data_IF_521665294402
#
_entry.id   IF_521665294402
#
_cell.length_a   1.000
_cell.length_b   1.000
_cell.length_c   1.000
_cell.angle_alpha   90.00
_cell.angle_beta   90.00
_cell.angle_gamma   90.00
#
_symmetry.space_group_name_H-M   'P 1'
#
loop_
_entity.id
_entity.type
_entity.pdbx_description
1 polymer ?
#
# COMPACT_ATOMS: atom_id res chain seq x y z
N UNK A 1 -51.21 -42.49 37.38
CA UNK A 1 -50.36 -42.64 37.41
C UNK A 1 -49.58 -42.42 36.43
N UNK A 2 -48.45 -41.55 35.92
CA UNK A 2 -47.13 -41.20 35.88
C UNK A 2 -46.27 -41.45 34.80
N UNK A 3 -46.72 -40.72 33.33
CA UNK A 3 -45.46 -39.16 33.55
C UNK A 3 -44.12 -40.14 32.53
N UNK A 4 -43.56 -39.31 31.54
CA UNK A 4 -42.38 -39.01 31.04
C UNK A 4 -41.59 -40.36 30.49
N UNK A 5 -40.89 -40.49 29.51
CA UNK A 5 -39.79 -39.74 28.58
C UNK A 5 -39.67 -40.08 27.42
N UNK A 6 -40.19 -38.75 26.45
CA UNK A 6 -40.01 -38.65 25.23
C UNK A 6 -38.58 -37.85 25.48
N UNK A 7 -36.97 -37.99 25.67
CA UNK A 7 -36.45 -36.84 25.75
C UNK A 7 -35.31 -37.73 25.64
N UNK A 8 -34.15 -38.50 24.67
CA UNK A 8 -33.36 -38.93 24.78
C UNK A 8 -32.79 -38.90 23.36
N UNK A 9 -32.73 -37.59 22.46
CA UNK A 9 -32.35 -37.89 21.32
C UNK A 9 -31.69 -36.34 21.03
N UNK A 10 -32.12 -35.43 21.76
CA UNK A 10 -31.88 -33.75 21.64
C UNK A 10 -30.55 -33.28 21.94
N UNK A 11 -29.83 -34.02 23.68
CA UNK A 11 -28.82 -33.33 23.41
C UNK A 11 -27.44 -34.25 23.08
N UNK A 12 -27.38 -34.76 22.11
CA UNK A 12 -26.19 -35.51 21.94
C UNK A 12 -25.33 -34.60 20.46
N UNK A 13 -26.43 -34.00 19.71
CA UNK A 13 -25.91 -33.05 18.82
C UNK A 13 -25.61 -31.78 19.14
N UNK A 14 -25.88 -31.39 20.18
CA UNK A 14 -25.29 -29.27 21.04
C UNK A 14 -23.61 -29.43 21.25
N UNK A 15 -22.94 -30.66 21.09
CA UNK A 15 -21.78 -30.87 21.66
C UNK A 15 -20.36 -30.22 20.37
N UNK A 16 -20.91 -30.52 19.37
CA UNK A 16 -20.05 -30.14 18.02
C UNK A 16 -20.30 -28.52 17.82
N UNK A 17 -20.56 -28.08 18.40
CA UNK A 17 -20.97 -26.30 18.28
C UNK A 17 -19.73 -25.36 19.02
N UNK A 18 -18.80 -26.02 19.41
CA UNK A 18 -17.50 -25.43 20.13
C UNK A 18 -16.56 -25.78 20.63
N UNK A 19 -15.87 -25.33 19.10
CA UNK A 19 -14.75 -25.63 18.88
C UNK A 19 -14.41 -24.81 17.59
N UNK A 20 -14.54 -23.22 17.18
CA UNK A 20 -14.11 -23.17 16.03
C UNK A 20 -12.63 -22.69 16.48
N UNK A 21 -11.44 -23.19 16.41
CA UNK A 21 -10.18 -23.06 16.69
C UNK A 21 -10.29 -22.19 15.40
N UNK A 22 -9.88 -21.21 15.24
CA UNK A 22 -9.66 -19.84 14.75
C UNK A 22 -8.14 -20.43 14.36
N UNK A 23 -8.16 -20.53 12.72
CA UNK A 23 -7.12 -21.36 11.60
C UNK A 23 -5.76 -20.88 12.84
N UNK A 24 -4.81 -21.63 13.01
CA UNK A 24 -3.55 -21.52 13.78
C UNK A 24 -3.08 -20.50 13.09
N UNK A 25 -3.23 -20.57 11.73
CA UNK A 25 -2.12 -19.35 10.62
C UNK A 25 -2.38 -17.80 11.15
N UNK A 26 -3.53 -17.23 11.69
CA UNK A 26 -4.26 -16.13 11.86
C UNK A 26 -3.84 -15.73 13.40
N UNK A 27 -3.10 -16.50 14.35
CA UNK A 27 -2.67 -16.17 15.39
C UNK A 27 -1.67 -15.75 15.45
N UNK A 28 -0.23 -14.88 14.53
CA UNK A 28 0.27 -14.52 14.31
C UNK A 28 0.45 -13.68 12.94
N UNK A 29 -0.66 -13.35 12.40
CA UNK A 29 -0.88 -12.52 11.35
C UNK A 29 -0.88 -11.44 11.81
N UNK A 30 -0.36 -10.45 11.48
CA UNK A 30 -0.63 -8.70 11.14
C UNK A 30 -1.59 -8.48 10.03
N UNK A 31 -2.89 -8.03 10.50
CA UNK A 31 -3.83 -7.22 8.87
C UNK A 31 -3.20 -5.95 8.57
N UNK A 32 -2.97 -5.52 7.54
CA UNK A 32 -2.63 -4.25 7.24
C UNK A 32 -3.95 -3.75 6.53
N UNK A 33 -5.08 -2.90 6.46
CA UNK A 33 -6.03 -2.54 5.37
C UNK A 33 -5.64 -1.15 4.81
N UNK A 34 -5.96 -1.06 3.82
CA UNK A 34 -5.33 0.13 2.81
C UNK A 34 -6.60 0.27 1.74
N UNK A 35 -6.24 1.34 0.87
CA UNK A 35 -7.20 2.01 -0.14
C UNK A 35 -6.26 2.42 -1.50
N UNK A 36 -6.14 2.04 -2.59
CA UNK A 36 -5.79 2.40 -3.54
C UNK A 36 -6.84 3.34 -3.54
N UNK A 37 -5.90 4.65 -3.96
CA UNK A 37 -6.26 6.19 -3.94
C UNK A 37 -6.25 6.96 -5.16
N UNK A 38 -4.92 6.74 -5.68
CA UNK A 38 -5.04 7.29 -6.97
C UNK A 38 -3.77 6.71 -8.20
N UNK A 39 -3.47 6.70 -9.48
CA UNK A 39 -2.76 6.32 -10.03
C UNK A 39 -2.42 7.89 -10.73
N UNK A 40 -1.09 8.18 -10.64
CA UNK A 40 -0.28 9.35 -10.93
C UNK A 40 0.79 9.23 -12.03
N UNK A 41 0.41 9.91 -12.99
CA UNK A 41 1.22 9.95 -14.49
C UNK A 41 2.73 10.90 -14.67
N UNK A 42 2.47 11.61 -13.22
CA UNK A 42 3.43 12.91 -13.49
C UNK A 42 3.56 13.41 -12.26
N UNK A 43 4.57 13.84 -11.82
CA UNK A 43 4.84 14.78 -10.05
C UNK A 43 5.56 16.01 -10.83
N UNK A 44 4.79 16.89 -10.31
CA UNK A 44 5.55 18.31 -10.93
C UNK A 44 5.59 18.78 -9.15
N UNK A 45 7.46 18.89 -8.80
CA UNK A 45 7.60 19.41 -7.72
C UNK A 45 7.56 20.72 -7.31
N UNK A 46 6.81 20.71 -6.04
CA UNK A 46 6.20 22.66 -5.85
C UNK A 46 7.71 22.94 -5.24
N UNK A 47 9.01 22.55 -4.91
CA UNK A 47 10.44 23.02 -4.55
C UNK A 47 11.19 21.91 -5.62
N UNK A 48 11.81 22.73 -7.01
CA UNK A 48 12.17 22.37 -7.90
C UNK A 48 13.87 21.56 -7.00
N UNK A 49 14.24 20.22 -7.64
CA UNK A 49 15.24 19.38 -6.97
C UNK A 49 16.37 19.64 -7.69
N UNK A 50 17.39 19.56 -6.98
CA UNK A 50 18.77 20.39 -7.61
C UNK A 50 19.69 18.95 -7.40
N UNK A 51 19.76 18.44 -8.38
CA UNK A 51 20.73 17.17 -9.05
C UNK A 51 22.31 17.15 -8.67
N UNK A 52 22.95 16.56 -8.46
CA UNK A 52 24.40 16.45 -8.41
C UNK A 52 25.21 16.75 -9.55
N UNK A 53 24.82 16.25 -10.86
CA UNK A 53 25.56 16.45 -12.26
C UNK A 53 24.69 16.70 -13.00
N UNK A 54 23.37 17.38 -12.44
CA UNK A 54 22.62 18.69 -13.55
C UNK A 54 23.00 20.01 -13.32
N UNK A 55 22.89 20.76 -14.57
CA UNK A 55 22.88 22.34 -14.66
C UNK A 55 22.01 23.29 -14.36
N UNK A 56 20.54 22.01 -14.67
CA UNK A 56 19.41 23.10 -13.93
C UNK A 56 18.42 22.55 -13.61
N UNK A 57 18.04 22.41 -12.22
CA UNK A 57 16.99 21.88 -11.29
C UNK A 57 15.40 20.98 -12.49
N UNK A 58 15.29 19.83 -11.31
CA UNK A 58 14.50 19.14 -11.83
C UNK A 58 13.02 19.74 -11.54
N UNK A 59 12.21 20.22 -12.48
CA UNK A 59 11.12 20.77 -12.18
C UNK A 59 9.93 19.65 -12.04
N UNK A 60 10.12 18.48 -13.14
CA UNK A 60 9.17 17.53 -12.89
C UNK A 60 9.24 16.05 -13.37
N UNK A 61 9.11 15.15 -12.85
CA UNK A 61 9.27 13.65 -13.18
C UNK A 61 7.88 13.17 -13.97
N UNK A 62 8.17 12.27 -14.90
CA UNK A 62 7.22 11.40 -15.68
C UNK A 62 7.94 9.65 -15.19
N UNK A 63 7.10 8.89 -15.13
CA UNK A 63 7.69 7.14 -15.66
C UNK A 63 8.33 7.52 -16.93
N UNK A 64 9.33 6.73 -17.06
CA UNK A 64 9.90 6.78 -18.47
C UNK A 64 9.10 5.99 -19.62
N UNK A 65 8.20 5.01 -19.52
CA UNK A 65 7.25 4.60 -20.59
C UNK A 65 6.01 5.29 -20.24
N UNK A 66 5.72 6.31 -21.66
CA UNK A 66 4.27 7.42 -20.86
C UNK A 66 2.87 6.57 -20.02
N UNK A 67 3.01 5.14 -20.32
CA UNK A 67 1.81 4.75 -19.49
C UNK A 67 2.07 4.13 -18.16
N UNK A 68 3.34 4.58 -17.64
CA UNK A 68 3.89 3.95 -16.39
C UNK A 68 3.05 5.21 -15.47
N UNK A 69 2.72 4.94 -14.14
CA UNK A 69 2.42 5.67 -13.28
C UNK A 69 2.99 5.43 -11.59
N UNK A 70 2.50 6.44 -10.68
CA UNK A 70 2.91 5.80 -9.04
C UNK A 70 1.57 5.48 -8.82
N UNK A 71 1.34 4.22 -8.21
CA UNK A 71 0.05 3.97 -7.43
C UNK A 71 0.00 4.78 -5.99
N UNK A 72 -0.82 5.05 -5.68
CA UNK A 72 -0.54 5.88 -4.16
C UNK A 72 -2.01 5.05 -3.94
N UNK A 73 -1.35 5.06 -2.74
CA UNK A 73 -2.08 3.93 -1.45
C UNK A 73 -2.07 4.97 0.15
N UNK A 74 -3.40 4.38 0.94
CA UNK A 74 -3.44 5.24 2.23
C UNK A 74 -3.79 3.44 2.91
N UNK A 75 -3.02 3.67 4.45
CA UNK A 75 -2.71 2.55 5.09
C UNK A 75 -3.76 3.02 5.89
N UNK A 76 -4.70 2.50 6.40
CA UNK A 76 -6.14 3.02 6.69
C UNK A 76 -6.17 2.17 8.13
N UNK A 77 -5.26 1.30 8.44
CA UNK A 77 -5.19 0.74 9.65
C UNK A 77 -4.44 -0.68 10.22
N UNK A 78 -3.95 -0.77 11.10
CA UNK A 78 -3.14 -1.86 11.35
C UNK A 78 -3.97 -2.70 12.58
N UNK A 79 -3.68 -4.17 12.08
CA UNK A 79 -4.08 -4.97 13.17
C UNK A 79 -2.86 -5.59 13.85
N UNK A 80 -2.37 -5.72 15.25
CA UNK A 80 -1.54 -6.40 15.70
C UNK A 80 -1.96 -7.27 16.63
N UNK A 81 -3.19 -7.26 16.99
CA UNK A 81 -3.88 -8.28 18.16
C UNK A 81 -4.07 -9.63 17.83
N UNK A 82 -3.32 -10.74 17.23
CA UNK A 82 -2.62 -12.10 16.62
C UNK A 82 -1.68 -12.17 18.13
N UNK A 83 -2.45 -12.98 18.71
CA UNK A 83 -1.83 -13.50 20.17
C UNK A 83 -0.19 -13.88 19.82
N UNK A 84 0.25 -14.21 19.03
CA UNK A 84 1.76 -14.50 19.12
C UNK A 84 2.41 -13.22 18.39
N UNK A 85 2.15 -12.06 18.27
CA UNK A 85 2.80 -11.03 17.59
C UNK A 85 2.82 -9.87 18.94
N UNK A 86 4.03 -9.72 19.03
CA UNK A 86 4.58 -8.38 20.43
C UNK A 86 4.26 -7.04 19.98
N UNK A 87 5.20 -7.34 18.27
CA UNK A 87 5.11 -6.16 17.38
C UNK A 87 5.07 -5.94 16.07
N UNK A 88 4.98 -5.34 15.63
CA UNK A 88 5.09 -5.16 13.59
C UNK A 88 5.99 -4.13 13.94
N UNK A 89 6.93 -4.39 12.63
CA UNK A 89 7.82 -3.23 11.94
C UNK A 89 7.59 -3.00 10.81
N UNK A 90 6.30 -2.23 10.68
CA UNK A 90 5.96 -1.10 8.98
C UNK A 90 7.19 -0.40 8.67
N UNK A 91 7.09 -1.13 7.51
CA UNK A 91 8.52 -0.31 6.44
C UNK A 91 7.54 -0.28 5.08
N UNK A 92 7.33 1.01 4.77
CA UNK A 92 6.94 1.23 3.32
C UNK A 92 7.36 0.67 1.94
N UNK A 93 8.36 0.74 2.10
CA UNK A 93 9.37 0.20 1.15
C UNK A 93 9.27 -1.78 0.57
N UNK A 94 8.62 -2.17 2.13
CA UNK A 94 8.07 -3.60 1.94
C UNK A 94 6.94 -3.88 1.12
N UNK A 95 6.40 -2.85 1.07
CA UNK A 95 4.93 -3.15 0.13
C UNK A 95 5.19 -3.24 -1.55
N UNK A 96 4.56 -4.35 -2.21
CA UNK A 96 4.73 -4.26 -3.29
C UNK A 96 3.36 -4.21 -4.02
N UNK A 97 2.87 -4.01 -5.34
CA UNK A 97 1.87 -4.28 -6.02
C UNK A 97 1.98 -5.24 -6.67
N UNK A 98 1.00 -6.25 -6.79
CA UNK A 98 1.04 -7.37 -7.36
C UNK A 98 -0.41 -7.35 -9.02
N UNK A 99 0.38 -7.06 -9.87
CA UNK A 99 -0.41 -6.86 -10.94
C UNK A 99 -0.17 -8.35 -12.06
N UNK A 100 -0.84 -9.25 -12.05
CA UNK A 100 -0.74 -10.88 -12.08
C UNK A 100 0.57 -11.34 -11.62
N UNK A 101 1.08 -11.30 -12.57
CA UNK A 101 2.13 -12.20 -12.27
C UNK A 101 3.63 -11.46 -12.25
N UNK A 102 3.57 -10.12 -12.16
CA UNK A 102 4.61 -8.65 -12.46
C UNK A 102 4.72 -8.27 -10.50
N UNK A 103 5.71 -7.56 -10.05
CA UNK A 103 5.26 -7.16 -8.59
C UNK A 103 6.39 -5.75 -8.78
N UNK A 104 5.67 -4.75 -8.63
CA UNK A 104 6.16 -3.55 -8.60
C UNK A 104 6.53 -3.41 -6.85
N UNK A 105 7.45 -2.35 -6.58
CA UNK A 105 8.04 -1.83 -5.18
C UNK A 105 8.77 -0.58 -5.46
N UNK A 106 9.61 -0.11 -4.74
CA UNK A 106 10.68 1.28 -4.34
C UNK A 106 10.36 2.17 -6.27
N UNK A 107 10.82 2.99 -6.10
CA UNK A 107 11.56 3.72 -7.28
C UNK A 107 12.87 2.90 -7.45
N UNK A 108 13.08 2.63 -8.90
CA UNK A 108 14.69 1.75 -9.60
C UNK A 108 15.28 2.99 -10.51
N UNK A 109 16.53 2.80 -10.29
CA UNK A 109 17.09 3.86 -10.96
C UNK A 109 16.73 3.42 -12.83
N UNK A 110 17.30 4.61 -13.77
CA UNK A 110 16.96 4.21 -14.84
C UNK A 110 15.73 4.24 -14.85
N UNK A 111 14.69 4.73 -14.29
CA UNK A 111 12.95 4.40 -15.04
C UNK A 111 12.77 5.69 -15.52
N UNK A 112 13.03 7.01 -14.89
CA UNK A 112 12.08 8.26 -14.83
C UNK A 112 12.58 8.95 -15.82
N UNK A 113 11.57 9.98 -16.56
CA UNK A 113 11.88 10.81 -17.71
C UNK A 113 12.15 12.27 -16.52
N UNK A 114 13.20 12.89 -17.23
CA UNK A 114 12.86 13.94 -16.19
C UNK A 114 12.69 15.64 -16.67
N UNK A 115 11.81 16.11 -16.58
CA UNK A 115 11.70 17.57 -17.45
C UNK A 115 10.75 17.52 -18.76
N UNK A 116 10.17 15.98 -19.06
CA UNK A 116 9.93 15.49 -20.32
C UNK A 116 10.88 15.03 -21.30
N UNK A 117 12.38 15.27 -20.52
CA UNK A 117 13.20 14.57 -21.62
C UNK A 117 13.32 13.31 -21.08
N UNK A 118 14.18 12.27 -22.13
CA UNK A 118 14.26 10.90 -21.76
C UNK A 118 16.00 10.65 -20.66
N UNK A 119 16.14 12.08 -20.24
CA UNK A 119 17.03 11.96 -19.54
C UNK A 119 16.87 10.58 -18.61
N UNK A 120 17.80 9.46 -18.13
CA UNK A 120 17.48 8.16 -17.44
C UNK A 120 18.34 8.61 -16.30
N UNK A 121 17.41 8.75 -14.63
CA UNK A 121 18.07 8.78 -13.62
C UNK A 121 18.89 8.23 -13.49
N UNK A 122 20.11 8.51 -12.70
CA UNK A 122 21.30 7.48 -12.46
C UNK A 122 21.13 7.07 -10.80
N UNK A 123 22.32 6.32 -10.54
CA UNK A 123 21.77 5.70 -9.12
C UNK A 123 22.16 6.27 -7.70
N UNK A 124 22.51 7.64 -8.41
CA UNK A 124 22.58 9.04 -7.17
C UNK A 124 21.87 9.61 -7.16
N UNK A 125 21.04 10.19 -8.33
CA UNK A 125 20.64 10.92 -8.84
C UNK A 125 18.96 10.43 -7.78
N UNK A 126 18.44 8.71 -8.10
CA UNK A 126 17.23 8.10 -7.78
C UNK A 126 17.05 8.58 -6.68
N UNK A 127 18.06 8.65 -5.06
CA UNK A 127 17.50 8.50 -3.78
C UNK A 127 17.19 9.79 -3.67
N UNK A 128 17.66 10.95 -4.31
CA UNK A 128 17.06 12.79 -4.14
C UNK A 128 15.72 12.93 -5.09
N UNK A 129 15.79 12.09 -6.14
CA UNK A 129 14.35 11.98 -6.76
C UNK A 129 13.22 11.18 -5.65
N UNK A 130 13.73 10.51 -5.07
CA UNK A 130 12.68 9.32 -4.78
C UNK A 130 12.43 10.29 -3.28
N UNK A 131 13.08 10.95 -2.58
CA UNK A 131 12.95 11.80 -1.23
C UNK A 131 12.05 13.05 -1.79
N UNK A 132 12.17 13.22 -2.75
CA UNK A 132 11.25 14.62 -3.60
C UNK A 132 9.99 14.07 -3.98
N UNK A 133 10.34 13.12 -4.35
CA UNK A 133 8.53 12.06 -4.82
C UNK A 133 7.91 12.25 -3.14
N UNK A 134 8.55 11.67 -2.41
CA UNK A 134 7.95 11.29 -0.82
C UNK A 134 7.69 12.75 -0.69
N UNK A 135 8.40 13.78 -0.44
CA UNK A 135 7.85 15.40 -0.19
C UNK A 135 6.34 15.18 -0.53
N UNK A 136 6.12 15.04 -1.68
CA UNK A 136 5.06 15.47 -2.46
C UNK A 136 3.87 14.42 -2.48
N UNK A 137 3.74 13.36 -2.39
CA UNK A 137 3.15 12.30 -2.10
C UNK A 137 2.74 11.92 -0.59
N UNK A 138 3.76 11.91 -0.31
CA UNK A 138 4.01 10.80 1.39
C UNK A 138 3.31 11.67 2.45
N UNK A 139 2.53 10.94 3.04
CA UNK A 139 1.93 11.41 4.48
C UNK A 139 2.12 10.53 5.57
N UNK A 140 2.50 11.07 6.80
CA UNK A 140 2.83 10.19 7.59
C UNK A 140 3.92 9.13 7.77
N UNK A 141 4.67 8.08 8.49
CA UNK A 141 5.95 7.62 8.13
C UNK A 141 6.40 6.67 7.40
N UNK A 142 7.27 6.90 7.21
CA UNK A 142 7.96 5.69 5.83
C UNK A 142 8.26 4.47 6.59
N UNK A 143 8.13 4.74 7.91
CA UNK A 143 8.47 2.81 8.92
C UNK A 143 8.30 3.24 10.09
N UNK A 144 7.14 2.80 11.15
CA UNK A 144 6.81 2.92 12.44
C UNK A 144 6.88 1.50 13.05
N UNK A 145 7.32 1.46 14.42
CA UNK A 145 6.68 -0.13 15.12
C UNK A 145 5.61 0.19 15.55
N UNK A 146 4.31 -0.50 15.41
CA UNK A 146 3.32 -0.59 15.96
C UNK A 146 3.15 -2.01 17.37
N UNK A 147 3.64 -1.84 18.40
CA UNK A 147 3.05 -2.40 19.39
C UNK A 147 1.16 -3.23 19.66
N UNK A 148 1.68 -4.47 19.97
CA UNK A 148 0.72 -5.50 20.40
C UNK A 148 -0.74 -4.25 20.17
N UNK A 149 -1.90 -4.04 19.50
CA UNK A 149 -2.98 -3.90 19.56
C UNK A 149 -3.68 -3.38 17.85
N UNK A 150 -4.68 -2.45 18.03
CA UNK A 150 -5.37 -2.46 16.97
C UNK A 150 -5.09 -0.78 16.60
N UNK A 151 -4.68 -0.51 15.54
CA UNK A 151 -4.08 0.87 15.16
C UNK A 151 -5.49 1.48 13.93
N UNK A 152 -6.93 2.03 14.42
CA UNK A 152 -7.55 2.34 13.01
C UNK A 152 -6.96 4.02 12.89
N UNK A 153 -7.30 4.49 11.74
CA UNK A 153 -7.59 5.37 11.04
C UNK A 153 -5.84 6.23 10.90
N UNK A 154 -5.04 5.04 10.05
CA UNK A 154 -3.42 6.11 10.14
C UNK A 154 -3.73 6.94 9.06
N UNK A 155 -4.16 6.80 7.97
CA UNK A 155 -3.95 7.50 6.92
C UNK A 155 -2.55 7.85 6.31
N UNK A 156 -1.46 6.97 6.62
CA UNK A 156 -0.39 6.68 5.75
C UNK A 156 -0.45 6.76 4.49
N UNK A 157 -0.29 7.79 3.62
CA UNK A 157 -0.06 8.03 2.18
C UNK A 157 1.19 8.17 2.09
N UNK A 158 1.18 6.98 1.27
CA UNK A 158 2.61 6.31 0.02
C UNK A 158 2.28 5.76 -1.03
N UNK A 159 3.60 6.16 -2.37
CA UNK A 159 3.68 5.87 -3.60
C UNK A 159 4.49 4.85 -3.79
N UNK A 160 3.55 3.30 -4.72
CA UNK A 160 4.41 2.46 -5.53
C UNK A 160 4.73 2.90 -6.67
N UNK A 161 5.86 2.25 -7.56
CA UNK A 161 6.60 2.81 -8.86
C UNK A 161 6.05 1.84 -9.98
N UNK A 162 5.40 1.97 -10.36
CA UNK A 162 4.58 1.52 -12.00
C UNK A 162 5.47 1.81 -12.87
N UNK A 163 6.69 0.36 -13.45
CA UNK A 163 7.27 1.36 -14.43
C UNK A 163 6.81 1.36 -16.05
N UNK A 164 5.48 1.05 -16.33
CA UNK A 164 5.39 0.25 -17.71
C UNK A 164 3.55 0.14 -17.54
N UNK A 165 2.85 0.65 -18.59
CA UNK A 165 1.59 -0.61 -18.34
C UNK A 165 1.51 -1.22 -18.20
N UNK A 166 0.12 -1.90 -17.30
CA UNK A 166 -0.27 -2.98 -17.07
C UNK A 166 -1.50 -3.25 -17.87
N UNK A 167 -1.00 -4.70 -18.93
CA UNK A 167 -2.14 -4.84 -19.84
C UNK A 167 -2.83 -5.47 -19.02
N UNK A 168 -4.34 -5.33 -19.65
CA UNK A 168 -5.65 -5.52 -19.02
C UNK A 168 -5.98 -4.70 -17.70
N UNK A 169 -5.37 -4.26 -17.41
CA UNK A 169 -5.87 -2.93 -15.75
C UNK A 169 -6.86 -1.78 -16.50
N UNK A 170 -7.76 -1.91 -15.64
CA UNK A 170 -8.89 -0.93 -16.27
C UNK A 170 -9.50 0.40 -15.23
N UNK A 171 -8.09 0.62 -14.77
CA UNK A 171 -8.09 1.20 -13.47
C UNK A 171 -8.84 0.67 -11.92
N UNK A 172 -8.86 -0.47 -12.04
CA UNK A 172 -9.17 -1.28 -10.91
C UNK A 172 -8.84 -0.73 -9.65
N UNK A 173 -9.10 -1.53 -8.47
CA UNK A 173 -8.19 -1.74 -7.14
C UNK A 173 -6.91 -2.57 -7.37
N UNK A 174 -5.74 -1.93 -7.15
CA UNK A 174 -4.26 -2.75 -7.59
C UNK A 174 -3.88 -3.35 -5.90
N UNK A 175 -3.74 -4.79 -6.35
CA UNK A 175 -3.41 -5.31 -4.91
C UNK A 175 -2.46 -5.60 -4.43
N UNK A 176 -2.39 -4.62 -3.06
CA UNK A 176 -0.59 -4.76 -2.24
C UNK A 176 -0.64 -6.21 -1.75
N UNK A 177 0.63 -5.97 -1.62
CA UNK A 177 1.44 -7.15 -0.95
C UNK A 177 2.53 -6.54 0.10
N UNK A 178 2.85 -7.02 1.67
CA UNK A 178 3.93 -6.13 2.19
C UNK A 178 4.73 -7.70 2.11
N UNK A 179 6.06 -7.77 2.01
CA UNK A 179 7.44 -8.36 2.06
C UNK A 179 7.94 -8.12 3.38
N UNK A 180 7.12 -8.87 4.18
CA UNK A 180 7.84 -9.59 5.81
C UNK A 180 6.78 -9.39 6.63
N UNK A 181 7.45 -10.79 7.59
CA UNK A 181 6.46 -11.30 8.91
C UNK A 181 5.34 -12.36 7.93
N UNK A 182 4.53 -12.42 8.76
CA UNK A 182 3.07 -13.38 8.67
C UNK A 182 1.97 -11.96 8.29
N UNK A 183 1.66 -11.62 7.26
CA UNK A 183 0.93 -10.29 6.98
C UNK A 183 0.08 -10.90 6.22
N UNK A 184 -1.83 -10.06 6.23
CA UNK A 184 -2.53 -10.47 5.29
C UNK A 184 -2.58 -8.59 4.47
N UNK A 185 -3.09 -8.37 3.64
CA UNK A 185 -2.90 -6.72 3.59
C UNK A 185 -4.52 -7.03 2.96
N UNK A 186 -5.28 -6.37 3.17
CA UNK A 186 -6.62 -5.98 2.36
C UNK A 186 -7.08 -4.77 1.89
N UNK A 187 -7.26 -4.41 1.10
CA UNK A 187 -8.02 -3.68 0.05
C UNK A 187 -9.45 -3.58 0.69
N UNK A 188 -9.84 -2.33 0.29
CA UNK A 188 -11.48 -1.65 0.45
C UNK A 188 -12.46 -1.73 -0.98
N UNK A 189 -12.01 -2.37 -1.92
CA UNK A 189 -12.04 -2.57 -3.23
C UNK A 189 -12.67 -1.01 -4.00
N UNK A 190 -12.48 0.04 -3.82
CA UNK A 190 -12.45 1.18 -4.38
C UNK A 190 -11.20 1.36 -5.26
N UNK A 191 -11.90 1.56 -6.91
CA UNK A 191 -10.66 2.06 -7.78
C UNK A 191 -10.56 3.16 -7.52
N UNK A 192 -9.30 3.55 -7.51
CA UNK A 192 -8.35 5.10 -7.58
C UNK A 192 -9.10 5.83 -8.52
N UNK A 193 -8.18 6.86 -8.20
CA UNK A 193 -8.75 8.01 -9.36
C UNK A 193 -7.50 8.42 -10.21
N UNK A 194 -7.40 8.61 -11.58
CA UNK A 194 -6.88 8.51 -12.55
C UNK A 194 -6.48 9.96 -12.49
N UNK A 195 -4.79 10.47 -12.11
CA UNK A 195 -4.61 11.72 -12.25
C UNK A 195 -3.31 11.84 -13.03
N UNK A 196 -3.41 13.29 -13.98
CA UNK A 196 -2.39 12.99 -15.16
C UNK A 196 -0.91 13.49 -13.97
N UNK A 197 -1.40 15.06 -13.29
CA UNK A 197 -0.41 15.24 -12.79
C UNK A 197 -0.82 15.37 -11.05
N UNK A 198 0.13 15.36 -10.56
CA UNK A 198 0.08 15.40 -8.64
C UNK A 198 1.13 16.73 -8.57
N UNK A 199 1.35 17.42 -7.68
CA UNK A 199 2.08 18.72 -7.35
C UNK A 199 1.59 19.62 -6.03
N UNK A 200 2.15 20.53 -5.76
CA UNK A 200 1.71 21.22 -4.54
C UNK A 200 1.20 20.14 -3.04
N UNK A 201 1.93 19.24 -2.78
CA UNK A 201 1.06 18.64 -1.58
C UNK A 201 -0.19 17.43 -2.12
N UNK A 202 0.12 16.56 -3.27
CA UNK A 202 -0.45 15.93 -3.82
C UNK A 202 -1.99 16.23 -3.72
N UNK A 203 -1.97 17.41 -4.08
CA UNK A 203 -3.67 18.00 -4.57
C UNK A 203 -4.14 17.11 -5.45
N UNK A 204 -5.48 16.84 -5.62
CA UNK A 204 -6.20 15.69 -5.59
C UNK A 204 -5.96 14.59 -5.41
N UNK A 205 -4.87 13.67 -4.67
CA UNK A 205 -5.20 12.66 -4.18
C UNK A 205 -5.65 12.59 -2.94
N UNK A 206 -6.78 11.56 -2.64
CA UNK A 206 -7.31 11.56 -1.13
C UNK A 206 -6.36 11.57 -0.34
N UNK A 207 -6.67 12.09 0.82
CA UNK A 207 -5.72 11.69 2.15
C UNK A 207 -6.57 11.12 3.25
N UNK A 208 -7.88 10.64 3.06
CA UNK A 208 -8.63 9.94 3.95
C UNK A 208 -9.10 8.58 3.63
N UNK A 209 -8.85 7.75 4.54
CA UNK A 209 -9.61 6.31 4.25
C UNK A 209 -11.38 6.57 3.80
N UNK A 210 -11.82 5.65 2.86
CA UNK A 210 -13.22 5.95 2.93
C UNK A 210 -13.82 4.91 4.39
N UNK A 211 -14.66 5.08 4.85
CA UNK A 211 -15.36 4.37 5.25
C UNK A 211 -16.19 3.14 5.27
#
# INVERSE_FOLDING_TARGET
>A
MRKLTINMCVLACLAAAGCTSVPVDLRDTVVLHYQHVANVHRIDFSSPVMLPHRHLPVESVAPLASQGFWAVFLLCGVDVTGAGVPSFYFDVDRFRVRAGRQRFGPLRPYTLRLDDSADLNSRFDTRVIADAVAMEIQEGPSSQVFRHGYYPRLDYRFAIYVPHALPDYAGDELTLRYEGGRTMVLGNGYPPSDIPVAGLGAMGIASHCLP
#
